data_IF_723028719059
#
_entry.id   IF_723028719059
#
_cell.length_a   1.000
_cell.length_b   1.000
_cell.length_c   1.000
_cell.angle_alpha   90.00
_cell.angle_beta   90.00
_cell.angle_gamma   90.00
#
_symmetry.space_group_name_H-M   'P 1'
#
loop_
_entity.id
_entity.type
_entity.pdbx_description
1 polymer ?
#
# COMPACT_ATOMS: atom_id res chain seq x y z
N UNK A 1 42.21 -2.62 -20.52
CA UNK A 1 41.36 -1.84 -19.09
C UNK A 1 40.18 -1.79 -19.71
N UNK A 2 39.01 -2.27 -19.03
CA UNK A 2 37.33 -2.24 -19.24
C UNK A 2 37.19 -1.22 -18.68
N UNK A 3 36.54 -0.05 -19.19
CA UNK A 3 35.91 1.51 -18.80
C UNK A 3 35.19 1.17 -17.71
N UNK A 4 35.15 1.77 -16.61
CA UNK A 4 34.04 1.91 -15.89
C UNK A 4 33.59 2.96 -15.91
N UNK A 5 32.32 2.71 -16.93
CA UNK A 5 30.96 3.35 -16.59
C UNK A 5 30.32 3.21 -15.63
N UNK A 6 30.85 4.12 -14.21
CA UNK A 6 29.80 4.48 -13.26
C UNK A 6 28.68 4.44 -13.03
N UNK A 7 27.83 3.51 -13.76
CA UNK A 7 26.41 3.07 -13.78
C UNK A 7 26.25 2.84 -12.62
N UNK A 8 25.09 3.52 -12.03
CA UNK A 8 24.71 2.41 -10.35
C UNK A 8 23.96 0.90 -11.32
N UNK A 9 24.85 -0.01 -10.33
CA UNK A 9 24.30 -1.11 -10.27
C UNK A 9 23.06 -1.45 -10.35
N UNK A 10 22.12 -2.13 -11.18
CA UNK A 10 20.61 -2.42 -11.31
C UNK A 10 19.81 -2.88 -10.15
N UNK A 11 20.76 -3.83 -9.57
CA UNK A 11 19.37 -4.15 -8.00
C UNK A 11 19.73 -2.37 -6.94
N UNK A 12 20.86 -1.89 -7.36
CA UNK A 12 20.51 -0.37 -6.21
C UNK A 12 19.11 0.23 -7.19
N UNK A 13 19.28 0.28 -8.57
CA UNK A 13 18.25 0.98 -9.30
C UNK A 13 16.93 0.45 -8.73
N UNK A 14 16.73 -1.31 -8.68
CA UNK A 14 15.64 -1.69 -8.16
C UNK A 14 15.07 -1.74 -6.65
N UNK A 15 16.10 -1.61 -5.62
CA UNK A 15 15.62 -1.25 -4.86
C UNK A 15 15.51 0.28 -4.33
N UNK A 16 15.78 1.32 -4.98
CA UNK A 16 15.09 2.67 -4.69
C UNK A 16 13.38 2.67 -5.50
N UNK A 17 13.44 2.12 -6.85
CA UNK A 17 12.27 2.01 -7.05
C UNK A 17 11.10 1.44 -6.22
N UNK A 18 11.59 0.29 -5.17
CA UNK A 18 10.81 -0.46 -4.58
C UNK A 18 10.10 -0.26 -3.45
N UNK A 19 11.10 0.90 -3.03
CA UNK A 19 11.24 1.63 -1.89
C UNK A 19 10.33 2.89 -2.15
N UNK A 20 10.80 3.77 -3.29
CA UNK A 20 9.69 4.64 -3.54
C UNK A 20 7.95 3.87 -3.82
N UNK A 21 7.66 3.04 -3.76
CA UNK A 21 6.82 2.35 -3.74
C UNK A 21 6.32 1.87 -2.77
N UNK A 22 6.80 1.35 -1.67
CA UNK A 22 6.81 1.84 -0.34
C UNK A 22 6.50 3.00 0.15
N UNK A 23 7.14 3.80 0.46
CA UNK A 23 6.91 5.13 1.13
C UNK A 23 5.55 5.80 0.50
N UNK A 24 5.03 5.28 -1.18
CA UNK A 24 3.90 6.34 -1.19
C UNK A 24 2.59 5.42 -0.86
N UNK A 25 2.71 3.72 -1.03
CA UNK A 25 1.74 2.93 0.16
C UNK A 25 1.84 3.58 1.26
N UNK A 26 2.53 3.95 1.85
CA UNK A 26 2.12 4.17 3.49
C UNK A 26 1.96 5.13 3.48
N UNK A 27 2.13 6.40 2.40
CA UNK A 27 1.77 7.76 2.30
C UNK A 27 0.41 7.60 2.41
N UNK A 28 -0.57 6.80 0.89
CA UNK A 28 -2.13 6.38 0.90
C UNK A 28 -2.75 5.97 1.96
N UNK A 29 -1.58 4.84 2.49
CA UNK A 29 -2.71 4.62 4.60
C UNK A 29 -2.72 6.00 5.19
N UNK A 30 -1.69 6.34 5.36
CA UNK A 30 -2.22 7.86 6.11
C UNK A 30 -2.94 8.79 5.97
N UNK A 31 -3.22 9.03 4.54
CA UNK A 31 -3.98 9.56 3.95
C UNK A 31 -5.77 9.78 4.06
N UNK A 32 -5.02 7.89 4.03
CA UNK A 32 -6.85 7.55 3.94
C UNK A 32 -7.40 7.62 5.51
N UNK A 33 -6.45 7.22 6.44
CA UNK A 33 -6.79 7.65 7.57
C UNK A 33 -7.32 9.27 7.72
N UNK A 34 -6.10 9.88 7.35
CA UNK A 34 -6.61 11.42 7.32
C UNK A 34 -7.87 12.07 6.67
N UNK A 35 -8.01 11.45 5.86
CA UNK A 35 -9.50 11.72 4.76
C UNK A 35 -10.64 10.75 6.20
N UNK A 36 -10.17 10.27 6.57
CA UNK A 36 -11.60 9.45 7.16
C UNK A 36 -11.67 9.97 8.82
N UNK A 37 -10.83 10.60 9.42
CA UNK A 37 -10.72 12.02 9.96
C UNK A 37 -11.77 12.86 9.92
N UNK A 38 -10.85 13.59 8.63
CA UNK A 38 -11.80 14.75 8.27
C UNK A 38 -13.50 14.68 7.69
N UNK A 39 -13.69 13.12 7.17
CA UNK A 39 -14.97 13.31 6.85
C UNK A 39 -15.69 12.44 8.40
N UNK A 40 -15.10 12.72 9.49
CA UNK A 40 -15.65 12.07 10.73
C UNK A 40 -16.22 10.49 10.68
N UNK A 41 -15.40 9.57 9.69
CA UNK A 41 -15.65 8.34 9.71
C UNK A 41 -14.92 7.83 11.07
N UNK A 42 -13.83 8.15 11.22
CA UNK A 42 -13.04 7.66 12.37
C UNK A 42 -13.10 9.19 13.67
N UNK A 43 -13.44 8.82 15.07
CA UNK A 43 -13.23 9.59 16.12
C UNK A 43 -12.34 8.89 17.30
N UNK A 44 -10.85 9.33 17.54
CA UNK A 44 -9.88 9.52 18.69
C UNK A 44 -10.51 9.97 19.49
N UNK A 45 -11.19 9.49 20.86
CA UNK A 45 -11.76 9.51 22.46
C UNK A 45 -10.17 9.42 22.77
N UNK A 46 -9.79 10.32 23.29
CA UNK A 46 -8.37 10.35 24.18
C UNK A 46 -8.11 9.33 25.17
N UNK A 47 -7.23 9.03 25.02
CA UNK A 47 -5.86 8.48 26.37
C UNK A 47 -4.53 8.60 25.27
N UNK A 48 -3.89 9.44 24.45
CA UNK A 48 -2.71 9.49 24.22
C UNK A 48 -2.23 9.94 24.85
N UNK A 49 -1.31 8.67 25.95
CA UNK A 49 -0.73 9.29 26.67
C UNK A 49 0.35 10.87 26.88
N UNK A 50 0.10 11.37 28.04
CA UNK A 50 1.09 12.40 27.91
C UNK A 50 2.17 12.41 27.97
N UNK A 51 2.68 12.00 26.94
CA UNK A 51 4.93 12.59 26.52
C UNK A 51 4.52 14.04 25.90
N UNK A 52 5.66 14.37 27.18
CA UNK A 52 5.81 16.22 27.07
C UNK A 52 5.77 16.94 25.58
N UNK A 53 6.28 16.51 23.99
CA UNK A 53 6.22 16.37 23.13
C UNK A 53 4.77 15.65 22.48
N UNK A 54 3.85 16.92 21.32
CA UNK A 54 2.69 16.53 20.92
C UNK A 54 3.30 15.22 19.61
N UNK A 55 2.81 14.34 19.94
CA UNK A 55 2.70 13.39 18.71
C UNK A 55 2.70 14.08 17.22
N UNK A 56 3.93 14.00 16.64
CA UNK A 56 3.64 14.22 15.21
C UNK A 56 2.46 13.93 14.03
N UNK A 57 2.21 15.26 13.79
CA UNK A 57 1.01 14.24 12.65
C UNK A 57 0.97 12.62 12.22
N UNK A 58 2.07 12.47 11.31
CA UNK A 58 2.41 11.26 10.96
C UNK A 58 2.35 10.17 11.95
N UNK A 59 3.13 10.00 13.22
CA UNK A 59 3.11 9.02 14.42
C UNK A 59 1.54 9.24 14.86
N UNK A 60 0.88 10.07 15.09
CA UNK A 60 -0.82 9.61 15.30
C UNK A 60 -1.27 8.96 14.00
N UNK A 61 -1.42 9.38 12.82
CA UNK A 61 -1.94 8.74 11.48
C UNK A 61 -1.47 7.45 11.22
N UNK A 62 0.20 7.17 11.60
CA UNK A 62 0.79 5.67 11.47
C UNK A 62 0.38 4.77 12.54
N UNK A 63 -0.04 5.41 14.13
CA UNK A 63 -0.28 4.93 15.05
C UNK A 63 -2.08 4.37 15.01
N UNK A 64 -2.89 4.84 14.18
CA UNK A 64 -4.03 4.93 13.66
C UNK A 64 -4.46 3.93 13.09
N UNK A 65 -3.02 3.76 11.44
CA UNK A 65 -3.14 2.85 10.51
C UNK A 65 -3.05 1.19 11.49
N UNK A 66 -1.34 1.44 11.94
CA UNK A 66 -1.53 0.25 12.78
C UNK A 66 -2.34 -0.20 13.49
N UNK A 67 -3.29 0.42 14.48
CA UNK A 67 -4.39 0.03 14.87
C UNK A 67 -4.99 -0.76 14.17
N UNK A 68 -5.99 0.49 13.37
CA UNK A 68 -6.99 -0.33 12.34
C UNK A 68 -6.63 -1.46 11.74
N UNK A 69 -5.74 -1.71 10.96
CA UNK A 69 -5.07 -2.70 10.28
C UNK A 69 -5.36 -4.24 11.22
N UNK A 70 -4.45 -3.99 12.70
CA UNK A 70 -4.51 -4.92 13.23
C UNK A 70 -6.07 -5.46 14.00
N UNK A 71 -6.35 -4.35 14.32
CA UNK A 71 -8.05 -4.41 14.15
C UNK A 71 -8.85 -5.61 13.55
N UNK A 72 -8.76 -4.92 12.30
CA UNK A 72 -9.22 -5.24 11.06
C UNK A 72 -10.38 -6.69 10.94
N UNK A 73 -9.98 -7.46 11.79
CA UNK A 73 -10.84 -8.79 11.62
C UNK A 73 -11.97 -8.71 12.72
N UNK A 74 -11.35 -8.06 13.90
CA UNK A 74 -12.49 -7.82 14.85
C UNK A 74 -13.60 -6.59 14.39
N UNK A 75 -13.31 -5.39 13.58
CA UNK A 75 -14.20 -4.58 13.16
C UNK A 75 -14.68 -5.04 12.18
N UNK A 76 -14.21 -6.23 10.92
CA UNK A 76 -15.09 -6.54 10.11
C UNK A 76 -16.48 -7.11 10.55
N UNK A 77 -15.94 -7.88 11.74
CA UNK A 77 -17.29 -9.33 11.94
C UNK A 77 -17.90 -8.30 12.94
N UNK A 78 -17.61 -7.44 13.79
CA UNK A 78 -18.56 -6.35 14.59
C UNK A 78 -20.14 -6.16 13.67
N UNK A 79 -19.14 -5.23 12.56
CA UNK A 79 -19.86 -4.48 11.63
C UNK A 79 -20.50 -4.98 10.82
N UNK A 80 -20.40 -6.51 10.15
CA UNK A 80 -20.79 -7.24 9.02
C UNK A 80 -22.35 -7.56 9.29
N UNK A 81 -22.30 -8.19 10.87
CA UNK A 81 -23.51 -8.14 11.04
C UNK A 81 -24.65 -7.29 11.64
N UNK A 82 -24.06 -5.64 11.86
CA UNK A 82 -25.14 -4.97 11.85
C UNK A 82 -25.23 -4.35 10.65
N UNK A 83 -24.59 -4.42 9.52
CA UNK A 83 -24.92 -4.01 8.10
C UNK A 83 -26.47 -5.41 7.59
N UNK A 84 -26.00 -6.30 7.99
CA UNK A 84 -27.07 -7.99 7.59
C UNK A 84 -28.10 -7.59 8.05
N UNK A 85 -28.08 -6.65 9.41
CA UNK A 85 -29.58 -6.95 10.14
C UNK A 85 -30.39 -5.17 9.82
N UNK A 86 -29.76 -4.58 8.96
CA UNK A 86 -30.09 -3.38 8.40
C UNK A 86 -30.78 -3.31 7.02
N UNK A 87 -30.10 -4.46 6.24
CA UNK A 87 -30.53 -4.99 4.93
C UNK A 87 -32.52 -5.12 4.92
N UNK A 88 -32.73 -5.35 6.08
CA UNK A 88 -34.55 -5.89 6.01
C UNK A 88 -35.34 -5.54 6.35
N UNK A 89 -35.18 -4.18 6.48
CA UNK A 89 -36.63 -3.73 6.67
C UNK A 89 -36.57 -1.96 6.76
N UNK A 90 -37.78 -1.63 6.18
CA UNK A 90 -37.91 0.44 5.57
C UNK A 90 -36.56 1.07 6.49
N UNK A 91 -35.65 1.09 6.01
CA UNK A 91 -34.91 1.98 6.47
C UNK A 91 -34.99 3.48 6.69
N UNK A 92 -35.25 4.16 7.87
CA UNK A 92 -35.47 5.65 7.93
C UNK A 92 -34.11 6.10 7.40
N UNK A 93 -34.28 7.33 6.74
CA UNK A 93 -32.94 8.18 6.09
C UNK A 93 -31.93 8.09 6.70
N UNK A 94 -32.10 8.28 8.19
CA UNK A 94 -31.04 8.62 9.17
C UNK A 94 -30.21 6.75 9.45
N UNK A 95 -30.97 5.71 9.24
CA UNK A 95 -30.45 4.22 9.57
C UNK A 95 -29.30 4.24 8.11
N UNK A 96 -30.16 4.33 7.45
CA UNK A 96 -29.44 4.81 5.77
C UNK A 96 -28.33 5.70 5.63
N UNK A 97 -28.28 6.60 6.12
CA UNK A 97 -27.19 7.44 6.41
C UNK A 97 -26.12 6.33 7.16
N UNK A 98 -26.67 6.18 8.37
CA UNK A 98 -25.94 5.95 9.60
C UNK A 98 -24.93 4.29 8.57
N UNK A 99 -26.04 3.42 7.77
CA UNK A 99 -25.08 2.41 7.21
C UNK A 99 -23.76 2.78 6.41
N UNK A 100 -24.49 3.72 5.60
CA UNK A 100 -23.44 3.98 4.56
C UNK A 100 -22.08 4.70 4.83
N UNK A 101 -22.06 5.35 5.92
CA UNK A 101 -21.05 5.99 7.11
C UNK A 101 -20.17 4.52 7.42
N UNK A 102 -21.08 4.04 7.79
CA UNK A 102 -20.13 2.25 8.19
C UNK A 102 -19.16 1.87 7.15
N UNK A 103 -20.15 1.87 6.04
CA UNK A 103 -19.80 0.83 4.42
C UNK A 103 -18.08 1.63 4.36
N UNK A 104 -18.75 2.72 4.18
CA UNK A 104 -17.27 3.94 4.18
C UNK A 104 -16.10 3.40 4.92
N UNK A 105 -16.44 3.56 6.32
CA UNK A 105 -15.58 3.49 7.29
C UNK A 105 -14.58 2.09 6.82
N UNK A 106 -15.55 0.69 6.90
CA UNK A 106 -14.81 -0.42 6.73
C UNK A 106 -13.92 -0.61 4.94
N UNK A 107 -14.65 0.04 4.42
CA UNK A 107 -13.87 -0.12 3.24
C UNK A 107 -12.38 0.99 3.13
N UNK A 108 -12.19 1.95 4.01
CA UNK A 108 -11.13 2.53 4.21
C UNK A 108 -9.97 1.56 5.13
N UNK A 109 -10.77 0.65 5.85
CA UNK A 109 -9.77 0.33 6.80
C UNK A 109 -9.53 -1.37 5.85
N UNK A 110 -9.73 -1.66 5.20
CA UNK A 110 -10.04 -2.55 4.05
C UNK A 110 -8.67 -1.97 2.95
N UNK A 111 -9.17 -0.83 2.64
CA UNK A 111 -7.98 -0.18 1.66
C UNK A 111 -6.54 0.02 2.21
N UNK A 112 -6.63 0.52 3.75
CA UNK A 112 -5.49 0.30 4.78
C UNK A 112 -4.69 -0.76 4.88
N UNK A 113 -5.56 -1.75 5.47
CA UNK A 113 -4.93 -3.07 5.45
C UNK A 113 -4.11 -3.98 3.89
N UNK A 114 -5.12 -3.56 2.66
CA UNK A 114 -4.04 -4.16 1.60
C UNK A 114 -3.07 -3.13 1.19
N UNK A 115 -3.27 -1.42 1.57
CA UNK A 115 -1.50 -0.90 1.43
C UNK A 115 -0.62 -1.04 2.05
N UNK A 116 -0.94 -1.33 3.62
CA UNK A 116 -0.05 -1.90 4.66
C UNK A 116 0.90 -3.57 4.21
N UNK A 117 -0.38 -4.09 3.88
CA UNK A 117 0.25 -5.51 3.36
C UNK A 117 1.45 -5.36 2.02
N UNK A 118 0.64 -4.41 0.87
CA UNK A 118 1.58 -4.44 -0.06
C UNK A 118 3.08 -3.49 0.54
N UNK A 119 3.04 -3.17 1.22
CA UNK A 119 4.10 -2.19 1.84
C UNK A 119 4.99 -2.91 2.67
N UNK A 120 4.75 -3.71 3.64
CA UNK A 120 5.61 -4.88 4.20
C UNK A 120 6.16 -5.89 2.93
N UNK A 121 5.35 -6.65 2.38
CA UNK A 121 5.91 -7.23 0.87
C UNK A 121 7.35 -6.67 0.38
N UNK A 122 7.40 -5.35 0.56
CA UNK A 122 8.66 -4.78 -0.57
C UNK A 122 9.38 -4.87 0.31
N UNK A 123 9.78 -5.17 1.71
CA UNK A 123 11.12 -5.54 2.65
C UNK A 123 11.52 -6.66 2.19
N UNK A 124 10.81 -7.73 2.46
CA UNK A 124 11.36 -9.41 2.17
C UNK A 124 11.98 -9.05 0.35
N UNK A 125 11.08 -8.13 0.06
CA UNK A 125 11.52 -8.05 -1.75
C UNK A 125 12.91 -7.22 -2.00
N UNK A 126 12.69 -6.20 -1.88
CA UNK A 126 13.87 -5.78 -1.56
C UNK A 126 15.47 -6.61 -1.16
N UNK A 127 15.04 -7.40 -0.20
CA UNK A 127 16.10 -7.89 0.15
C UNK A 127 16.51 -8.98 -1.19
N UNK A 128 15.64 -9.99 -1.80
CA UNK A 128 15.95 -10.45 -3.05
C UNK A 128 16.20 -9.91 -4.29
N UNK A 129 15.74 -9.15 -4.59
CA UNK A 129 16.47 -7.92 -5.29
C UNK A 129 18.09 -7.59 -5.24
N UNK A 130 18.51 -7.30 -3.87
CA UNK A 130 19.94 -7.05 -3.45
C UNK A 130 20.43 -8.72 -3.67
N UNK A 131 20.11 -9.83 -3.56
CA UNK A 131 20.83 -11.04 -3.59
C UNK A 131 21.07 -11.05 -5.51
N UNK A 132 20.62 -10.52 -6.31
CA UNK A 132 20.55 -10.41 -7.72
C UNK A 132 21.79 -9.13 -8.24
N UNK A 133 22.93 -8.84 -7.21
CA UNK A 133 24.16 -8.23 -7.75
C UNK A 133 24.86 -8.24 -9.17
N UNK A 134 24.74 -9.88 -9.61
CA UNK A 134 25.46 -9.98 -11.31
C UNK A 134 24.14 -9.76 -12.32
N UNK A 135 23.21 -9.53 -12.24
CA UNK A 135 22.18 -9.59 -13.02
C UNK A 135 22.09 -7.75 -13.67
N UNK A 136 21.86 -8.17 -15.72
CA UNK A 136 22.57 -7.39 -16.23
C UNK A 136 21.61 -5.90 -16.15
N UNK A 137 20.53 -5.66 -15.96
CA UNK A 137 19.55 -5.03 -16.08
C UNK A 137 18.00 -4.99 -15.18
N UNK A 138 17.16 -3.84 -14.68
CA UNK A 138 16.27 -3.63 -14.05
C UNK A 138 15.29 -4.65 -13.69
N UNK A 139 15.12 -4.65 -15.49
CA UNK A 139 13.45 -5.30 -15.83
C UNK A 139 14.19 -6.99 -15.96
N UNK A 140 15.51 -7.54 -15.91
CA UNK A 140 15.12 -8.45 -15.50
C UNK A 140 15.24 -9.44 -13.95
N UNK A 141 15.91 -8.30 -13.33
CA UNK A 141 15.85 -8.22 -11.79
C UNK A 141 14.65 -8.17 -11.00
N UNK A 142 13.77 -7.72 -11.46
CA UNK A 142 12.18 -6.86 -11.09
C UNK A 142 11.47 -8.33 -11.65
N UNK A 143 11.29 -8.78 -13.27
CA UNK A 143 10.92 -10.12 -13.55
C UNK A 143 11.36 -11.44 -12.64
N UNK A 144 12.47 -11.71 -12.96
CA UNK A 144 12.53 -12.85 -12.16
C UNK A 144 12.40 -13.13 -10.57
N UNK A 145 12.14 -11.80 -10.19
CA UNK A 145 12.25 -12.26 -8.33
C UNK A 145 10.46 -11.28 -8.12
N UNK A 146 9.93 -11.29 -9.18
CA UNK A 146 8.33 -10.89 -8.89
C UNK A 146 7.68 -12.36 -9.41
N UNK A 147 8.13 -12.94 -10.14
CA UNK A 147 7.75 -14.78 -10.58
C UNK A 147 7.86 -15.40 -9.07
N UNK A 148 8.58 -15.31 -8.51
CA UNK A 148 8.86 -16.24 -7.13
C UNK A 148 7.39 -16.06 -6.42
N UNK A 149 6.70 -14.77 -6.26
CA UNK A 149 5.58 -14.58 -5.49
C UNK A 149 4.78 -14.42 -6.77
N UNK A 150 3.49 -14.88 -6.31
CA UNK A 150 2.68 -14.24 -6.87
C UNK A 150 1.77 -12.66 -6.77
N UNK A 151 2.15 -12.77 -5.11
CA UNK A 151 1.59 -11.42 -4.78
C UNK A 151 2.23 -9.92 -5.04
N UNK A 152 3.41 -10.65 -5.48
CA UNK A 152 4.34 -9.17 -5.73
C UNK A 152 3.40 -9.21 -7.48
N UNK A 153 3.33 -10.12 -8.16
CA UNK A 153 2.70 -9.97 -9.25
C UNK A 153 1.35 -8.70 -9.55
N UNK A 154 0.40 -9.16 -8.32
CA UNK A 154 -0.47 -8.57 -7.98
C UNK A 154 -0.68 -6.66 -7.86
N UNK A 155 0.68 -6.99 -6.83
CA UNK A 155 1.20 -5.65 -6.64
C UNK A 155 1.56 -4.69 -7.22
N UNK A 156 2.33 -5.18 -8.70
CA UNK A 156 3.06 -4.55 -9.11
C UNK A 156 1.73 -3.95 -10.54
N UNK A 157 0.79 -5.16 -10.75
CA UNK A 157 -0.23 -4.69 -11.39
C UNK A 157 -0.83 -3.50 -10.58
N UNK A 158 -1.19 -3.61 -9.48
CA UNK A 158 -2.22 -2.52 -8.40
C UNK A 158 -1.13 -1.08 -8.87
N UNK A 159 0.27 -0.97 -8.48
CA UNK A 159 0.84 0.14 -9.01
C UNK A 159 0.81 0.55 -10.13
N UNK A 160 0.87 -0.50 -11.31
CA UNK A 160 0.56 0.22 -12.89
C UNK A 160 -0.72 1.11 -13.56
N UNK A 161 -1.82 0.50 -12.59
CA UNK A 161 -2.95 1.00 -12.27
C UNK A 161 -3.42 2.04 -11.60
N UNK A 162 -3.01 2.11 -10.27
CA UNK A 162 -3.02 3.52 -8.87
C UNK A 162 -1.94 4.65 -9.95
N UNK A 163 -3.03 5.36 -10.20
CA UNK A 163 -2.17 6.87 -11.36
C UNK A 163 -1.56 7.30 -10.22
N UNK A 164 -1.55 7.54 -8.56
CA UNK A 164 -0.70 8.43 -8.13
C UNK A 164 0.25 7.80 -7.70
N UNK A 165 1.05 6.42 -7.89
CA UNK A 165 2.17 5.85 -7.75
C UNK A 165 2.14 5.70 -9.30
N UNK A 166 1.45 5.30 -10.37
CA UNK A 166 2.09 5.58 -11.43
C UNK A 166 2.36 6.69 -12.02
N UNK A 167 2.08 8.14 -11.37
CA UNK A 167 2.53 9.41 -12.08
C UNK A 167 3.97 9.79 -11.68
N UNK A 168 4.65 10.89 -12.55
CA UNK A 168 5.91 11.27 -12.83
C UNK A 168 6.74 11.78 -11.00
N UNK A 169 5.22 11.53 -10.62
CA UNK A 169 5.67 11.90 -9.11
C UNK A 169 6.27 11.17 -7.97
N UNK A 170 5.76 10.03 -8.42
CA UNK A 170 6.49 8.75 -8.21
C UNK A 170 7.66 7.81 -8.23
N UNK A 171 7.28 7.65 -9.45
CA UNK A 171 7.94 6.86 -10.65
C UNK A 171 8.33 7.63 -11.98
N UNK A 172 9.74 8.26 -12.13
CA UNK A 172 10.21 8.47 -13.78
C UNK A 172 9.39 7.34 -14.77
N UNK A 173 9.46 8.15 -15.85
CA UNK A 173 8.93 7.26 -17.32
C UNK A 173 9.97 6.09 -17.22
N UNK A 174 11.12 5.85 -17.39
CA UNK A 174 12.01 5.05 -17.46
C UNK A 174 11.61 3.66 -16.21
N UNK A 175 11.57 3.93 -15.20
CA UNK A 175 10.88 3.10 -14.21
C UNK A 175 9.70 2.57 -14.32
N UNK A 176 8.72 3.97 -14.74
CA UNK A 176 7.49 2.79 -15.38
C UNK A 176 7.64 1.80 -15.79
N UNK A 177 8.20 2.33 -17.63
CA UNK A 177 8.56 1.21 -19.04
C UNK A 177 9.13 -0.18 -17.94
N UNK A 178 10.22 -0.38 -17.09
CA UNK A 178 10.72 -1.01 -16.38
C UNK A 178 10.01 -2.07 -15.83
N UNK A 179 8.85 -1.73 -14.99
CA UNK A 179 7.88 -2.21 -14.39
C UNK A 179 6.88 -2.57 -15.64
N UNK A 180 6.38 -2.44 -16.42
CA UNK A 180 5.63 -2.50 -17.33
C UNK A 180 6.03 -4.03 -18.67
N UNK A 181 7.41 -3.59 -18.83
CA UNK A 181 7.90 -4.62 -19.17
C UNK A 181 8.38 -6.20 -18.54
N UNK A 182 8.98 -5.44 -17.31
CA UNK A 182 8.92 -6.66 -16.46
C UNK A 182 7.23 -7.51 -16.30
N UNK A 183 6.21 -6.94 -15.80
CA UNK A 183 4.82 -7.44 -15.72
C UNK A 183 4.85 -8.56 -17.31
N UNK A 184 4.99 -7.65 -18.85
CA UNK A 184 5.26 -8.51 -19.76
C UNK A 184 5.82 -9.51 -19.62
N UNK A 185 7.08 -9.18 -19.30
CA UNK A 185 8.25 -10.53 -19.39
C UNK A 185 7.47 -11.90 -18.39
N UNK A 186 7.45 -11.61 -17.23
CA UNK A 186 6.67 -12.43 -16.29
C UNK A 186 5.88 -13.44 -17.11
N UNK A 187 4.39 -12.60 -17.69
CA UNK A 187 3.81 -13.21 -18.18
C UNK A 187 3.93 -14.15 -19.17
N UNK A 188 4.91 -13.91 -19.99
CA UNK A 188 5.66 -14.79 -21.37
C UNK A 188 6.46 -15.99 -20.31
N UNK A 189 6.42 -16.19 -19.56
CA UNK A 189 7.11 -17.71 -18.80
C UNK A 189 6.57 -18.74 -18.45
N UNK A 190 6.57 -19.82 -19.06
CA UNK A 190 5.34 -20.93 -18.87
C UNK A 190 5.91 -20.97 -17.40
#
# INVERSE_FOLDING_TARGET
>A
MRDDKKGTQAWITCNDILNKIKTELITQAMDTVKDALDQKLIEVNGSLISVPDKPSDTEMYMFLVNKLVSEKDRIMHSYREYLDGASDAGLTPQKAQQAERLRKFLLCVEKMSMLMRYSEMMDEWMRDVSMQIKAADVTSIISSTSTANAERIELLNYVMKNQVIAREKVLTKEERESIESSLHRAAQRP
#
